data_IF_093969975057
#
_entry.id   IF_093969975057
#
_cell.length_a   1.000
_cell.length_b   1.000
_cell.length_c   1.000
_cell.angle_alpha   90.00
_cell.angle_beta   90.00
_cell.angle_gamma   90.00
#
_symmetry.space_group_name_H-M   'P 1'
#
loop_
_entity.id
_entity.type
_entity.pdbx_description
1 polymer ?
#
# COMPACT_ATOMS: atom_id res chain seq x y z
N UNK A 1 3.44 2.71 4.64
CA UNK A 1 2.31 2.83 5.29
C UNK A 1 1.36 1.58 4.62
N UNK A 2 0.15 0.92 5.07
CA UNK A 2 -0.70 -0.07 4.41
C UNK A 2 -1.91 -0.26 5.16
N UNK A 3 -3.04 0.32 5.08
CA UNK A 3 -3.69 0.03 6.06
C UNK A 3 -4.47 -1.89 5.83
N UNK A 4 -5.14 -2.06 6.28
CA UNK A 4 -5.51 -3.39 6.57
C UNK A 4 -6.22 -4.09 5.71
N UNK A 5 -7.05 -2.96 4.47
CA UNK A 5 -8.16 -2.86 3.70
C UNK A 5 -6.59 -2.59 2.65
N UNK A 6 -5.65 -2.80 2.77
CA UNK A 6 -4.50 -2.65 1.28
C UNK A 6 -3.98 -3.97 1.15
N UNK A 7 -4.17 -4.30 -0.49
CA UNK A 7 -3.67 -5.47 -0.77
C UNK A 7 -3.00 -5.06 -2.04
N UNK A 8 -1.38 -6.14 -2.43
CA UNK A 8 -0.87 -6.34 -3.11
C UNK A 8 -1.44 -6.68 -4.18
N UNK A 9 -1.68 -6.66 -5.57
CA UNK A 9 -2.90 -6.61 -6.69
C UNK A 9 -1.94 -7.61 -7.66
N UNK A 10 -0.80 -7.22 -7.88
CA UNK A 10 0.27 -7.98 -8.86
C UNK A 10 1.37 -8.29 -7.99
N UNK A 11 1.14 -10.02 -8.31
CA UNK A 11 2.35 -10.33 -7.29
C UNK A 11 3.62 -10.78 -8.04
N UNK A 12 3.28 -10.67 -9.55
CA UNK A 12 4.15 -10.49 -10.45
C UNK A 12 5.53 -9.58 -10.38
N UNK A 13 4.97 -8.15 -10.53
CA UNK A 13 5.55 -7.28 -10.46
C UNK A 13 6.53 -7.00 -9.28
N UNK A 14 8.03 -6.93 -9.70
CA UNK A 14 8.87 -6.49 -8.61
C UNK A 14 8.68 -4.97 -8.50
N UNK A 15 8.96 -5.48 -7.08
CA UNK A 15 8.41 -4.03 -6.05
C UNK A 15 9.39 -3.17 -6.04
N UNK A 16 10.71 -3.69 -6.65
CA UNK A 16 11.66 -2.20 -6.86
C UNK A 16 11.62 -1.83 -8.03
N UNK A 17 11.25 -2.66 -9.06
CA UNK A 17 10.79 -1.87 -10.74
C UNK A 17 9.55 -1.10 -10.68
N UNK A 18 8.94 -1.53 -9.32
CA UNK A 18 7.65 -0.38 -9.23
C UNK A 18 7.97 0.85 -8.60
N UNK A 19 9.10 0.57 -7.65
CA UNK A 19 9.91 1.66 -7.30
C UNK A 19 10.13 2.95 -8.30
N UNK A 20 10.67 1.95 -8.68
CA UNK A 20 11.64 3.08 -9.76
C UNK A 20 10.82 3.66 -10.84
N UNK A 21 9.93 2.88 -11.28
CA UNK A 21 8.56 3.43 -12.20
C UNK A 21 8.10 4.91 -12.03
N UNK A 22 7.81 4.83 -10.36
CA UNK A 22 7.41 5.83 -9.86
C UNK A 22 8.08 6.90 -9.38
N UNK A 23 9.32 6.68 -9.91
CA UNK A 23 10.76 7.71 -9.59
C UNK A 23 11.07 7.30 -7.98
N UNK A 24 11.65 6.48 -7.39
CA UNK A 24 11.81 6.08 -6.73
C UNK A 24 13.18 5.34 -6.02
N UNK A 25 14.48 5.81 -6.29
CA UNK A 25 15.49 5.34 -6.41
C UNK A 25 15.87 4.78 -4.91
N UNK A 26 16.39 3.33 -5.10
CA UNK A 26 17.24 3.43 -3.32
C UNK A 26 18.14 3.97 -3.02
N UNK A 27 19.08 4.35 -4.20
CA UNK A 27 20.00 5.50 -3.77
C UNK A 27 19.44 6.94 -3.35
N UNK A 28 19.60 7.59 -2.64
CA UNK A 28 19.60 9.01 -3.13
C UNK A 28 20.61 9.82 -3.72
N UNK A 29 20.03 10.81 -4.59
CA UNK A 29 20.63 11.68 -5.54
C UNK A 29 21.41 12.91 -4.80
N UNK A 30 22.44 12.50 -5.31
CA UNK A 30 23.48 14.24 -4.48
C UNK A 30 23.31 15.19 -4.94
N UNK A 31 22.12 15.57 -5.37
CA UNK A 31 21.57 16.49 -5.91
C UNK A 31 19.75 17.02 -4.59
N UNK A 32 19.80 15.75 -3.94
CA UNK A 32 18.67 16.01 -2.78
C UNK A 32 17.11 16.09 -3.63
N UNK A 33 17.12 15.70 -4.78
CA UNK A 33 15.77 15.95 -5.48
C UNK A 33 15.30 14.45 -5.38
N UNK A 34 15.61 13.11 -4.45
CA UNK A 34 15.00 12.28 -4.05
C UNK A 34 13.57 11.87 -3.78
N UNK A 35 12.18 11.74 -4.09
CA UNK A 35 11.52 11.80 -3.11
C UNK A 35 11.23 10.92 -1.99
N UNK A 36 10.63 11.51 -0.96
CA UNK A 36 10.55 11.87 0.33
C UNK A 36 9.51 10.08 0.51
N UNK A 37 8.33 10.77 -0.07
CA UNK A 37 7.23 10.30 -0.44
C UNK A 37 6.50 9.82 -1.27
N UNK A 38 6.29 8.50 -1.71
CA UNK A 38 5.26 8.11 -2.49
C UNK A 38 3.64 8.60 -1.84
N UNK A 39 2.27 9.17 -2.52
CA UNK A 39 1.54 8.79 -1.53
C UNK A 39 0.35 8.57 -3.14
N UNK A 40 -0.39 7.65 -2.79
CA UNK A 40 -1.74 7.14 -3.87
C UNK A 40 -2.08 8.43 -3.99
N UNK A 41 -2.56 8.81 -5.10
CA UNK A 41 -4.04 10.09 -5.60
C UNK A 41 -5.32 9.10 -4.59
N UNK A 42 -6.30 10.05 -3.78
CA UNK A 42 -7.38 9.61 -3.61
C UNK A 42 -8.36 9.21 -5.07
N UNK A 43 -8.77 8.20 -5.17
CA UNK A 43 -10.20 7.93 -5.87
C UNK A 43 -10.99 9.06 -6.23
N UNK A 44 -11.32 9.14 -8.04
CA UNK A 44 -12.03 10.25 -7.90
C UNK A 44 -13.05 10.36 -7.31
N UNK A 45 -13.65 10.84 -6.22
CA UNK A 45 -15.02 11.02 -5.64
C UNK A 45 -15.18 12.67 -5.16
N UNK A 46 -15.76 13.10 -6.66
CA UNK A 46 -15.76 15.01 -6.64
C UNK A 46 -17.25 14.91 -5.61
N UNK A 47 -17.12 15.44 -4.63
CA UNK A 47 -15.91 17.08 -4.32
C UNK A 47 -14.63 17.18 -3.54
N UNK A 48 -14.92 15.63 -3.00
CA UNK A 48 -13.45 15.64 -2.22
C UNK A 48 -11.90 15.28 -3.08
N UNK A 49 -11.54 15.59 -4.06
CA UNK A 49 -10.76 15.01 -4.97
C UNK A 49 -9.70 16.68 -4.81
N UNK A 50 -10.08 17.46 -4.36
CA UNK A 50 -9.28 18.72 -4.35
C UNK A 50 -9.37 19.05 -3.13
N UNK A 51 -7.91 19.88 -2.26
CA UNK A 51 -8.64 20.93 -1.24
C UNK A 51 -7.53 22.24 -1.97
N UNK A 52 -8.94 23.31 -1.72
CA UNK A 52 -7.86 24.60 -1.88
C UNK A 52 -7.54 24.92 -0.62
N UNK A 53 -6.78 25.72 -1.13
CA UNK A 53 -5.41 26.27 0.16
C UNK A 53 -5.90 27.46 0.55
N UNK A 54 -5.74 28.58 1.42
CA UNK A 54 -5.79 29.75 1.55
C UNK A 54 -4.98 30.85 0.43
N UNK A 55 -4.43 29.98 -0.03
CA UNK A 55 -3.81 31.46 -1.75
C UNK A 55 -4.17 31.06 -2.85
N UNK A 56 -5.37 30.17 -2.69
CA UNK A 56 -6.32 29.49 -3.69
C UNK A 56 -5.92 29.04 -4.61
N UNK A 57 -4.52 28.24 -4.37
CA UNK A 57 -3.91 27.07 -4.61
C UNK A 57 -4.79 25.68 -4.89
N UNK A 58 -5.01 25.08 -5.25
CA UNK A 58 -5.73 23.61 -5.99
C UNK A 58 -4.80 22.94 -5.43
N UNK A 59 -4.70 21.44 -4.86
CA UNK A 59 -4.22 20.35 -4.73
C UNK A 59 -4.47 18.76 -4.39
N UNK A 60 -4.59 17.67 -5.44
CA UNK A 60 -5.01 16.84 -5.82
C UNK A 60 -4.49 16.16 -4.21
N UNK A 61 -6.00 15.91 -3.73
CA UNK A 61 -6.22 14.64 -2.62
C UNK A 61 -5.20 13.36 -2.69
N UNK A 62 -5.03 13.11 -1.38
CA UNK A 62 -3.84 12.01 -1.64
C UNK A 62 -4.83 10.98 -0.56
N UNK A 63 -4.28 9.38 -0.45
CA UNK A 63 -5.07 8.59 0.07
C UNK A 63 -3.77 8.20 1.60
N UNK A 64 -4.00 8.41 2.54
CA UNK A 64 -3.24 7.89 3.45
C UNK A 64 -2.90 6.23 3.65
N UNK A 65 -3.59 5.71 3.09
CA UNK A 65 -4.44 4.01 3.22
C UNK A 65 -2.85 3.36 2.47
N UNK A 66 -2.31 3.54 1.65
CA UNK A 66 -1.01 3.63 0.46
C UNK A 66 0.24 4.82 1.01
N UNK A 67 1.28 4.52 1.88
CA UNK A 67 2.29 5.54 1.53
C UNK A 67 3.71 4.57 1.48
N UNK A 68 4.63 4.88 0.36
CA UNK A 68 6.01 4.92 0.69
C UNK A 68 6.69 6.01 1.32
N UNK A 69 8.07 5.64 2.60
CA UNK A 69 8.05 6.47 3.50
C UNK A 69 10.05 6.58 3.42
N UNK A 70 10.54 7.10 2.43
CA UNK A 70 12.38 7.25 2.81
C UNK A 70 12.12 7.56 3.71
N UNK A 71 13.28 6.58 4.64
CA UNK A 71 13.36 7.03 5.71
C UNK A 71 15.28 8.13 6.24
N UNK A 72 14.77 9.07 6.39
CA UNK A 72 15.60 10.43 6.09
C UNK A 72 15.25 11.12 7.47
N UNK A 73 16.46 11.79 8.10
CA UNK A 73 16.01 13.11 8.92
C UNK A 73 14.55 13.88 8.64
N UNK A 74 14.53 14.42 7.24
CA UNK A 74 13.30 15.46 7.23
C UNK A 74 12.00 14.15 7.20
N UNK A 75 12.37 13.36 6.68
CA UNK A 75 10.71 12.25 6.80
C UNK A 75 10.51 12.31 8.19
N UNK A 76 11.64 11.81 9.31
CA UNK A 76 11.41 12.15 10.74
C UNK A 76 10.32 13.38 11.57
N UNK A 77 10.97 14.26 10.97
CA UNK A 77 10.47 15.42 10.92
C UNK A 77 9.06 15.85 10.65
N UNK A 78 8.75 15.68 9.60
CA UNK A 78 7.56 15.57 9.03
C UNK A 78 6.27 14.59 9.75
N UNK A 79 6.64 13.92 9.52
CA UNK A 79 6.25 12.19 10.24
C UNK A 79 5.93 12.09 11.47
N UNK A 80 6.89 13.28 12.66
CA UNK A 80 6.86 13.26 14.16
C UNK A 80 5.65 14.58 13.74
N UNK A 81 5.44 15.72 13.54
CA UNK A 81 4.47 16.75 13.40
C UNK A 81 3.72 15.83 13.00
N UNK A 82 3.50 15.08 12.26
CA UNK A 82 2.32 14.63 11.58
C UNK A 82 1.32 13.32 12.74
N UNK A 83 2.17 12.88 13.59
CA UNK A 83 1.65 12.17 14.33
C UNK A 83 1.21 12.65 15.72
N UNK A 84 2.02 13.94 16.05
CA UNK A 84 2.00 14.95 17.46
C UNK A 84 0.68 15.57 16.77
N UNK A 85 0.50 16.50 15.50
CA UNK A 85 -0.62 16.55 15.66
C UNK A 85 -2.11 16.33 15.44
N UNK A 86 -2.29 15.23 14.89
CA UNK A 86 -3.45 13.78 14.70
C UNK A 86 -3.26 13.20 16.29
N UNK A 87 -2.38 13.04 17.52
CA UNK A 87 -2.72 13.28 18.86
C UNK A 87 -3.76 13.77 19.49
N UNK A 88 -2.88 15.22 19.03
CA UNK A 88 -3.04 16.36 19.53
C UNK A 88 -4.78 16.91 19.37
N UNK A 89 -4.84 16.34 18.17
CA UNK A 89 -6.74 17.04 17.51
C UNK A 89 -7.31 15.84 17.75
N UNK A 90 -7.07 14.14 18.10
CA UNK A 90 -8.03 13.92 18.23
C UNK A 90 -9.82 13.67 18.42
N UNK A 91 -9.76 14.55 19.30
CA UNK A 91 -11.11 15.32 19.50
C UNK A 91 -12.11 15.91 18.52
N UNK A 92 -11.31 16.83 17.65
CA UNK A 92 -11.77 17.61 17.15
C UNK A 92 -12.48 16.79 15.55
N UNK A 93 -12.01 15.89 15.10
CA UNK A 93 -12.26 15.42 14.05
C UNK A 93 -12.09 13.56 14.42
N UNK A 94 -12.25 13.11 15.50
CA UNK A 94 -12.54 11.70 15.65
C UNK A 94 -13.36 11.12 15.35
N UNK A 95 -14.71 12.23 14.86
CA UNK A 95 -15.95 11.27 14.22
C UNK A 95 -15.99 11.24 12.64
N UNK A 96 -14.97 11.56 11.85
CA UNK A 96 -14.97 11.65 10.85
C UNK A 96 -13.74 10.07 10.43
N UNK A 97 -14.40 9.32 9.78
CA UNK A 97 -13.57 7.83 9.31
C UNK A 97 -12.50 8.03 7.92
N UNK A 98 -11.69 9.73 7.90
CA UNK A 98 -10.83 9.69 7.15
C UNK A 98 -9.96 11.19 7.65
N UNK A 99 -9.86 11.20 8.69
CA UNK A 99 -9.31 12.23 9.96
C UNK A 99 -7.65 12.47 9.92
N UNK A 100 -7.12 11.52 9.60
CA UNK A 100 -5.76 10.91 9.76
C UNK A 100 -5.23 11.78 8.14
N UNK A 101 -5.96 11.49 7.59
CA UNK A 101 -6.20 11.88 5.59
C UNK A 101 -6.47 13.40 5.36
N UNK A 102 -6.70 13.42 5.88
CA UNK A 102 -7.41 15.28 6.34
C UNK A 102 -6.10 15.91 6.89
N UNK A 103 -5.93 15.55 8.54
CA UNK A 103 -4.72 16.44 8.19
C UNK A 103 -3.25 16.25 7.65
N UNK A 104 -2.85 14.99 7.15
CA UNK A 104 -1.97 14.63 6.26
C UNK A 104 -2.25 15.93 5.04
N UNK A 105 -3.08 15.77 4.37
CA UNK A 105 -3.34 17.18 3.28
C UNK A 105 -3.31 18.31 3.56
N UNK A 106 -4.12 18.75 4.74
CA UNK A 106 -4.14 20.36 5.22
C UNK A 106 -2.69 20.50 6.01
N UNK A 107 -2.55 19.76 6.65
CA UNK A 107 -1.31 20.23 7.61
C UNK A 107 0.08 19.94 7.77
N UNK A 108 0.25 18.90 6.61
CA UNK A 108 1.70 18.11 6.43
C UNK A 108 1.83 18.12 4.78
N UNK A 109 1.54 17.78 4.45
CA UNK A 109 1.80 18.16 2.87
C UNK A 109 2.19 19.32 2.32
N UNK A 110 1.42 20.31 2.75
CA UNK A 110 2.15 22.03 2.33
C UNK A 110 3.57 22.30 2.90
N UNK A 111 4.20 21.41 3.36
CA UNK A 111 4.92 21.96 4.69
C UNK A 111 6.25 21.07 3.74
N UNK A 112 6.32 20.47 2.54
CA UNK A 112 6.83 19.55 1.49
C UNK A 112 6.92 20.45 0.59
N UNK A 113 8.09 20.29 -0.01
CA UNK A 113 8.82 20.84 -1.19
C UNK A 113 8.27 19.86 -2.51
N UNK A 114 8.07 20.30 -3.84
CA UNK A 114 7.37 19.78 -4.95
C UNK A 114 8.29 18.60 -4.87
N UNK A 115 9.49 18.53 -5.04
CA UNK A 115 9.73 17.20 -5.34
C UNK A 115 10.02 16.14 -4.13
N UNK A 116 9.99 16.54 -2.88
CA UNK A 116 9.73 15.31 -1.83
C UNK A 116 8.60 14.37 -1.93
N UNK A 117 7.46 14.62 -2.50
CA UNK A 117 6.42 13.93 -3.02
C UNK A 117 6.31 13.45 -4.44
N UNK A 118 5.79 12.58 -4.50
CA UNK A 118 5.32 11.84 -5.66
C UNK A 118 3.52 11.88 -5.53
N UNK A 119 2.81 12.33 -6.16
CA UNK A 119 1.35 11.21 -6.42
C UNK A 119 1.51 10.19 -7.36
N UNK A 120 1.34 8.88 -6.84
CA UNK A 120 0.88 7.93 -7.32
C UNK A 120 -0.25 7.67 -8.10
N UNK A 121 -0.72 7.58 -9.31
CA UNK A 121 -2.36 7.19 -10.12
C UNK A 121 -2.79 6.43 -8.83
N UNK A 122 -4.20 7.00 -9.23
CA UNK A 122 -5.15 5.57 -9.06
C UNK A 122 -4.99 4.43 -8.96
N UNK A 123 -5.34 4.15 -10.06
CA UNK A 123 -4.99 3.41 -11.38
C UNK A 123 -3.90 2.52 -10.77
N UNK A 124 -2.99 2.98 -10.44
CA UNK A 124 -2.02 2.00 -10.06
C UNK A 124 -2.08 1.50 -8.49
N UNK A 125 -1.84 2.64 -7.83
CA UNK A 125 -1.80 2.60 -6.53
C UNK A 125 -2.40 2.37 -5.10
N UNK A 126 -3.85 2.73 -5.62
CA UNK A 126 -4.94 2.77 -4.50
C UNK A 126 -6.30 3.19 -5.67
N UNK A 127 -6.89 1.82 -6.02
CA UNK A 127 -8.07 1.65 -6.67
C UNK A 127 -8.77 0.48 -6.42
N UNK A 128 -10.10 0.22 -6.15
CA UNK A 128 -10.33 -1.22 -6.05
C UNK A 128 -11.90 -1.34 -7.09
N UNK A 129 -11.00 -2.24 -8.21
CA UNK A 129 -12.33 -2.98 -9.42
C UNK A 129 -13.52 -3.57 -8.89
N UNK A 130 -13.63 -4.14 -7.83
CA UNK A 130 -15.18 -3.99 -7.48
C UNK A 130 -15.93 -2.92 -7.18
N UNK A 131 -15.40 -2.03 -6.32
CA UNK A 131 -16.12 -0.52 -6.69
C UNK A 131 -16.17 -0.10 -8.01
N UNK A 132 -15.27 -0.06 -9.03
CA UNK A 132 -15.40 0.73 -10.57
C UNK A 132 -16.68 -0.11 -10.74
N UNK A 133 -16.60 -1.44 -10.32
CA UNK A 133 -17.74 -2.28 -11.37
C UNK A 133 -19.28 -2.41 -10.58
N UNK A 134 -19.04 -2.29 -9.63
CA UNK A 134 -20.81 -1.98 -9.30
C UNK A 134 -20.99 -0.52 -9.05
N UNK A 135 -20.24 0.67 -8.90
CA UNK A 135 -20.18 2.12 -9.16
C UNK A 135 -19.81 2.68 -10.29
N UNK A 136 -20.19 2.34 -11.80
CA UNK A 136 -19.17 3.05 -12.94
C UNK A 136 -19.37 4.62 -12.44
N UNK A 137 -18.27 5.22 -12.61
CA UNK A 137 -17.52 6.69 -12.50
C UNK A 137 -17.05 6.58 -11.01
N UNK A 138 -17.31 5.80 -10.01
CA UNK A 138 -17.01 5.95 -9.00
C UNK A 138 -15.08 4.75 -8.77
N UNK A 139 -14.26 6.06 -8.51
CA UNK A 139 -12.95 5.16 -7.84
C UNK A 139 -11.96 4.74 -9.09
N UNK A 140 -11.15 4.12 -9.31
CA UNK A 140 -10.32 3.47 -10.18
C UNK A 140 -9.78 2.34 -9.88
N UNK A 141 -9.00 1.33 -10.76
CA UNK A 141 -9.07 -0.18 -10.76
C UNK A 141 -8.10 -0.80 -10.10
N UNK A 142 -6.79 0.31 -9.43
CA UNK A 142 -5.51 -0.46 -8.25
C UNK A 142 -4.72 -1.60 -8.92
N UNK A 143 -3.88 -1.33 -9.91
CA UNK A 143 -3.46 -2.50 -10.87
C UNK A 143 -2.24 -3.13 -9.65
N UNK A 144 -1.45 -2.16 -8.94
CA UNK A 144 -0.50 -3.38 -8.49
C UNK A 144 -0.95 -3.28 -6.83
N UNK A 145 -1.20 -1.45 -6.24
CA UNK A 145 -2.40 -2.28 -4.85
C UNK A 145 -3.36 -1.79 -5.27
N UNK A 146 -4.18 -2.47 -4.58
CA UNK A 146 -5.75 -2.08 -4.16
C UNK A 146 -6.17 -2.10 -2.56
N UNK A 147 -6.96 -0.97 -2.70
CA UNK A 147 -7.56 -0.47 -1.31
C UNK A 147 -9.03 -0.22 -1.63
N UNK A 148 -9.33 -1.45 -0.91
CA UNK A 148 -10.53 -1.48 -0.70
C UNK A 148 -11.96 -0.90 0.52
N UNK A 149 -12.13 0.49 -0.36
CA UNK A 149 -12.31 1.46 0.58
C UNK A 149 -14.21 1.30 1.16
N UNK A 150 -14.42 1.86 1.97
CA UNK A 150 -15.94 2.07 1.87
C UNK A 150 -16.60 0.41 1.98
N UNK A 151 -17.71 0.40 1.15
CA UNK A 151 -18.24 -0.67 1.33
C UNK A 151 -17.12 -1.60 -0.15
N UNK A 152 -16.05 -1.35 0.09
CA UNK A 152 -15.10 -2.06 -0.62
C UNK A 152 -14.66 -3.54 0.45
N UNK A 153 -14.44 -3.25 1.84
CA UNK A 153 -13.67 -3.37 2.71
C UNK A 153 -14.20 -5.15 3.76
N UNK A 154 -14.96 -5.33 3.05
CA UNK A 154 -15.32 -6.97 2.78
C UNK A 154 -15.29 -7.53 2.13
N UNK A 155 -14.79 -7.30 0.63
CA UNK A 155 -14.07 -7.84 -0.46
C UNK A 155 -12.94 -8.19 -0.46
N UNK A 156 -12.15 -7.27 0.22
CA UNK A 156 -10.42 -7.13 0.41
C UNK A 156 -10.48 -8.92 0.60
N UNK A 157 -10.56 -9.35 2.14
CA UNK A 157 -10.78 -10.72 2.43
C UNK A 157 -10.83 -11.75 1.82
N UNK A 158 -11.88 -11.70 0.79
CA UNK A 158 -12.48 -12.70 0.08
C UNK A 158 -10.97 -12.32 -1.33
N UNK A 159 -10.67 -11.10 -1.56
CA UNK A 159 -9.85 -11.19 -3.18
C UNK A 159 -8.51 -11.87 -2.53
N UNK A 160 -8.10 -11.05 -1.41
CA UNK A 160 -6.99 -12.07 -0.95
C UNK A 160 -6.81 -13.20 -0.80
N UNK A 161 -7.58 -14.27 -0.52
CA UNK A 161 -7.89 -15.51 -0.08
C UNK A 161 -8.06 -15.81 -1.64
N UNK A 162 -8.85 -15.35 -2.61
CA UNK A 162 -9.09 -15.93 -3.70
C UNK A 162 -7.34 -16.06 -4.36
N UNK A 163 -6.36 -14.85 -4.38
CA UNK A 163 -5.31 -14.22 -4.63
C UNK A 163 -4.35 -15.60 -4.12
N UNK A 164 -4.18 -15.71 -2.67
CA UNK A 164 -3.15 -16.69 -2.03
C UNK A 164 -3.65 -18.01 -2.15
N UNK A 165 -4.65 -18.43 -2.66
CA UNK A 165 -5.07 -20.05 -3.36
C UNK A 165 -4.74 -19.55 -4.98
N UNK A 166 -3.96 -18.73 -5.37
CA UNK A 166 -3.92 -18.95 -7.04
C UNK A 166 -1.76 -19.26 -6.89
N UNK A 167 -1.73 -18.45 -6.06
CA UNK A 167 -0.09 -18.42 -5.73
C UNK A 167 0.42 -19.98 -4.78
N UNK A 168 -0.01 -20.12 -4.12
CA UNK A 168 -0.42 -21.17 -3.46
C UNK A 168 -0.22 -22.58 -4.53
N UNK A 169 -1.32 -22.73 -5.33
CA UNK A 169 -1.63 -23.82 -6.34
C UNK A 169 -0.75 -23.81 -7.38
N UNK A 170 -0.25 -22.40 -8.00
CA UNK A 170 0.65 -22.21 -8.91
C UNK A 170 1.97 -22.99 -8.18
N UNK A 171 2.34 -22.53 -6.89
CA UNK A 171 3.56 -22.96 -5.90
C UNK A 171 3.52 -24.28 -6.17
N UNK A 172 2.57 -25.02 -5.22
CA UNK A 172 2.65 -26.38 -5.76
C UNK A 172 2.68 -27.35 -7.02
N UNK A 173 2.10 -26.67 -7.82
CA UNK A 173 2.29 -27.24 -9.15
C UNK A 173 3.57 -27.17 -9.36
N UNK A 174 4.12 -26.28 -9.24
CA UNK A 174 5.55 -26.15 -9.82
C UNK A 174 6.74 -27.11 -9.12
N UNK A 175 6.26 -26.87 -7.56
CA UNK A 175 7.17 -28.00 -6.44
C UNK A 175 6.35 -29.39 -7.19
N UNK A 176 5.68 -30.08 -7.51
CA UNK A 176 4.89 -31.18 -8.05
C UNK A 176 5.57 -31.71 -9.75
N UNK A 177 5.89 -30.25 -10.17
CA UNK A 177 6.47 -30.81 -11.11
C UNK A 177 8.27 -31.07 -11.21
N UNK A 178 8.64 -30.29 -10.36
CA UNK A 178 10.65 -30.39 -9.68
C UNK A 178 9.94 -31.57 -8.23
N UNK A 179 9.92 -32.86 -8.68
CA UNK A 179 9.39 -33.46 -7.38
C UNK A 179 11.26 -33.39 -6.31
N UNK A 180 12.07 -33.30 -6.80
CA UNK A 180 13.41 -33.36 -6.08
C UNK A 180 13.14 -31.94 -5.39
N UNK A 181 12.65 -30.86 -5.56
CA UNK A 181 12.71 -29.97 -4.50
C UNK A 181 11.78 -30.24 -3.62
N UNK A 182 10.41 -30.73 -4.25
CA UNK A 182 9.46 -30.77 -2.98
C UNK A 182 9.23 -31.29 -1.97
N UNK A 183 10.60 -32.37 -1.69
CA UNK A 183 10.25 -33.08 -0.90
C UNK A 183 11.32 -32.42 0.22
N UNK A 184 12.11 -31.04 0.46
CA UNK A 184 12.56 -30.68 1.34
C UNK A 184 11.71 -29.29 1.99
N UNK A 185 11.13 -28.91 0.80
CA UNK A 185 10.21 -27.31 1.60
C UNK A 185 8.71 -27.86 1.78
N UNK A 186 7.93 -28.79 1.31
CA UNK A 186 6.45 -28.72 1.73
C UNK A 186 6.27 -29.91 2.77
N UNK A 187 7.01 -30.69 2.92
CA UNK A 187 6.56 -32.31 3.47
C UNK A 187 6.97 -31.74 5.29
N UNK A 188 7.38 -30.62 5.77
CA UNK A 188 7.25 -30.15 7.42
C UNK A 188 6.08 -29.20 6.90
N UNK A 189 5.11 -28.78 6.14
CA UNK A 189 4.11 -28.05 6.56
C UNK A 189 3.08 -28.75 6.07
N UNK A 190 2.84 -30.21 5.66
CA UNK A 190 1.77 -30.58 5.42
C UNK A 190 1.52 -31.93 6.09
N UNK A 191 2.74 -32.39 7.04
CA UNK A 191 2.67 -33.34 7.63
C UNK A 191 3.26 -32.91 9.41
N UNK A 192 3.09 -32.20 9.93
CA UNK A 192 3.93 -31.64 11.41
C UNK A 192 3.82 -32.24 12.33
N UNK A 193 4.94 -33.20 12.18
CA UNK A 193 4.69 -34.82 12.97
C UNK A 193 5.84 -35.31 12.36
N UNK A 194 6.33 -35.66 11.07
CA UNK A 194 7.27 -36.66 10.32
C UNK A 194 8.46 -36.12 11.02
N UNK A 195 8.56 -35.92 12.12
CA UNK A 195 10.33 -36.00 13.10
C UNK A 195 10.66 -37.92 12.26
N UNK A 196 11.95 -37.67 10.90
CA UNK A 196 12.13 -39.05 10.75
C UNK A 196 13.27 -39.42 11.89
N UNK A 197 12.55 -40.35 12.92
CA UNK A 197 12.95 -40.94 14.43
C UNK A 197 14.26 -41.53 13.61
N UNK A 198 15.44 -41.09 12.94
CA UNK A 198 16.99 -41.70 13.55
C UNK A 198 17.00 -42.81 15.02
N UNK A 199 16.71 -43.81 15.08
CA UNK A 199 17.30 -44.56 16.13
C UNK A 199 18.38 -44.85 15.68
N UNK A 200 19.38 -44.07 16.55
CA UNK A 200 20.79 -44.76 16.08
C UNK A 200 21.13 -46.02 17.01
N UNK A 201 21.84 -46.60 16.32
CA UNK A 201 22.07 -48.22 16.51
C UNK A 201 23.16 -48.14 17.98
N UNK A 202 22.30 -48.99 19.02
CA UNK A 202 23.41 -49.10 19.75
C UNK A 202 24.18 -50.73 19.90
#
# INVERSE_FOLDING_TARGET
VLDFDVMVSDFDQDIRCLLEQWGYSCEEDAGGKTPLFLQAQDPHFNPFQWNEWPNGTRVLNVNTGFMVIRNSPRTRDLWGQYIATCTANQTNWGNIWFWDQGYWNKDIRWRMKEHEMVVLPCEQANGFRWVVNHEPGWGCGGRYITHGWMFGKQHVAYEMLRRLMVVWTSRVNDLWQHKEVAKEELFPFLYPGGSSGKKAPG
#
